data_IF_134039465251
#
_entry.id   IF_134039465251
#
_cell.length_a   1.000
_cell.length_b   1.000
_cell.length_c   1.000
_cell.angle_alpha   90.00
_cell.angle_beta   90.00
_cell.angle_gamma   90.00
#
_symmetry.space_group_name_H-M   'P 1'
#
loop_
_entity.id
_entity.type
_entity.pdbx_description
1 polymer ?
#
# COMPACT_ATOMS: atom_id res chain seq x y z
N UNK A 1 56.38 -27.53 -49.60
CA UNK A 1 56.00 -26.34 -50.73
C UNK A 1 55.37 -25.19 -50.07
N UNK A 2 56.55 -24.04 -50.20
CA UNK A 2 55.83 -22.46 -50.35
C UNK A 2 54.95 -22.30 -49.47
N UNK A 3 55.23 -21.94 -48.25
CA UNK A 3 53.73 -21.11 -47.77
C UNK A 3 54.88 -19.44 -47.24
N UNK A 4 54.04 -18.23 -48.22
CA UNK A 4 54.91 -16.90 -47.88
C UNK A 4 54.12 -16.20 -47.33
N UNK A 5 55.52 -15.24 -46.45
CA UNK A 5 55.11 -14.35 -45.29
C UNK A 5 53.48 -13.50 -45.23
N UNK A 6 53.10 -13.47 -43.67
CA UNK A 6 52.16 -12.48 -43.39
C UNK A 6 52.97 -11.09 -43.65
N UNK A 7 52.47 -10.15 -43.60
CA UNK A 7 52.89 -8.55 -43.46
C UNK A 7 51.80 -8.01 -42.11
N UNK A 8 52.92 -7.61 -41.25
CA UNK A 8 52.09 -7.01 -40.23
C UNK A 8 51.36 -5.71 -40.82
N UNK A 9 50.32 -5.51 -40.26
CA UNK A 9 49.44 -3.94 -40.17
C UNK A 9 49.31 -3.10 -38.96
N UNK A 10 49.08 -2.02 -39.19
CA UNK A 10 49.59 -1.36 -38.05
C UNK A 10 48.06 -1.58 -37.20
N UNK A 11 47.80 -0.95 -35.61
CA UNK A 11 46.54 -1.00 -35.42
C UNK A 11 45.69 -0.03 -35.98
N UNK A 12 44.21 0.22 -36.36
CA UNK A 12 43.46 1.06 -36.66
C UNK A 12 43.33 2.23 -35.09
N UNK A 13 42.79 3.42 -35.78
CA UNK A 13 43.13 4.26 -35.09
C UNK A 13 41.73 4.73 -34.30
N UNK A 14 41.23 4.85 -33.44
CA UNK A 14 39.88 4.96 -32.42
C UNK A 14 39.01 6.12 -33.68
N UNK A 15 37.87 6.45 -33.61
CA UNK A 15 36.72 7.10 -33.90
C UNK A 15 36.82 8.43 -32.99
N UNK A 16 37.14 9.74 -33.18
CA UNK A 16 36.85 10.93 -32.72
C UNK A 16 35.32 10.94 -31.86
N UNK A 17 35.68 11.33 -30.72
CA UNK A 17 34.26 11.34 -30.33
C UNK A 17 33.66 13.15 -30.61
N UNK A 18 32.22 12.91 -31.24
CA UNK A 18 31.83 13.94 -31.80
C UNK A 18 31.52 14.75 -30.28
N UNK A 19 31.85 16.16 -30.24
CA UNK A 19 31.54 17.18 -28.74
C UNK A 19 30.07 17.88 -29.22
N UNK A 20 29.46 16.64 -28.21
CA UNK A 20 27.82 17.55 -27.82
C UNK A 20 27.65 18.73 -27.84
N UNK A 21 26.69 19.74 -28.14
CA UNK A 21 26.06 20.47 -28.08
C UNK A 21 25.76 21.01 -26.39
N UNK A 22 26.01 21.92 -25.83
CA UNK A 22 25.70 22.22 -24.49
C UNK A 22 23.65 22.82 -24.27
N UNK A 23 23.71 21.78 -23.77
CA UNK A 23 21.89 21.87 -23.11
C UNK A 23 21.96 23.34 -22.79
N UNK A 24 20.84 24.09 -23.06
CA UNK A 24 20.51 25.15 -22.40
C UNK A 24 19.54 25.09 -21.22
N UNK A 25 20.56 25.75 -19.97
CA UNK A 25 20.12 26.07 -19.26
C UNK A 25 18.16 26.59 -19.03
N UNK A 26 17.19 25.85 -18.08
CA UNK A 26 15.86 25.88 -17.91
C UNK A 26 16.15 26.92 -16.57
N UNK A 27 15.65 28.47 -17.26
CA UNK A 27 15.50 29.47 -15.87
C UNK A 27 14.92 28.51 -14.63
N UNK A 28 14.80 28.52 -13.27
CA UNK A 28 14.41 28.18 -12.51
C UNK A 28 13.29 28.93 -11.99
N UNK A 29 11.88 28.65 -11.37
CA UNK A 29 10.95 29.50 -11.15
C UNK A 29 11.55 30.47 -9.87
N UNK A 30 10.91 31.93 -10.08
CA UNK A 30 11.04 33.04 -8.94
C UNK A 30 10.14 32.16 -7.91
N UNK A 31 10.85 32.35 -6.42
CA UNK A 31 10.79 31.78 -5.47
C UNK A 31 9.41 33.16 -4.70
N UNK A 32 8.90 32.42 -4.36
CA UNK A 32 6.87 33.03 -4.00
C UNK A 32 7.61 33.45 -2.25
N UNK A 33 6.69 34.75 -2.17
CA UNK A 33 7.37 35.50 -1.17
C UNK A 33 6.79 34.29 0.06
N UNK A 34 8.06 34.50 1.01
CA UNK A 34 7.66 33.30 2.74
C UNK A 34 7.08 33.90 3.25
N UNK A 35 5.68 33.17 3.84
CA UNK A 35 5.01 33.29 4.77
C UNK A 35 6.03 33.10 5.61
N UNK A 36 5.74 33.90 7.04
CA UNK A 36 6.92 33.97 7.97
C UNK A 36 6.24 33.23 9.20
N UNK A 37 5.72 32.29 9.34
CA UNK A 37 5.55 30.77 10.27
C UNK A 37 6.29 29.64 9.63
N UNK A 38 7.39 28.83 9.82
CA UNK A 38 8.07 27.57 8.95
C UNK A 38 6.58 26.64 9.09
N UNK A 39 6.30 26.43 8.31
CA UNK A 39 4.73 25.72 7.95
C UNK A 39 5.06 24.14 8.99
N UNK A 40 4.56 23.97 9.40
CA UNK A 40 4.12 22.70 10.23
C UNK A 40 4.41 21.37 9.18
N UNK A 41 5.59 20.54 9.19
CA UNK A 41 5.82 19.30 8.86
C UNK A 41 4.21 18.69 8.44
N UNK A 42 4.16 17.90 7.24
CA UNK A 42 3.10 17.60 6.95
C UNK A 42 3.58 15.67 6.79
N UNK A 43 2.55 14.82 7.68
CA UNK A 43 2.92 13.75 7.26
C UNK A 43 1.40 13.09 6.35
N UNK A 44 1.68 12.12 4.94
CA UNK A 44 0.52 11.55 4.87
C UNK A 44 0.66 10.18 5.32
N UNK A 45 -0.66 9.65 6.17
CA UNK A 45 -1.14 8.44 6.44
C UNK A 45 -1.94 7.49 5.93
N UNK A 46 -1.65 6.11 5.17
CA UNK A 46 -2.42 5.59 4.19
C UNK A 46 -3.29 4.58 5.13
N UNK A 47 -4.31 4.25 5.11
CA UNK A 47 -5.52 3.46 5.75
C UNK A 47 -5.17 1.74 4.55
N UNK A 48 -5.57 1.13 5.58
CA UNK A 48 -5.25 -0.24 4.92
C UNK A 48 -6.79 -1.08 4.71
N UNK A 49 -6.93 -2.38 4.29
CA UNK A 49 -8.26 -2.68 3.96
C UNK A 49 -9.33 -2.33 5.43
N UNK A 50 -10.45 -1.89 4.43
CA UNK A 50 -11.35 -2.01 5.24
C UNK A 50 -12.68 -0.24 5.86
N UNK A 51 -12.18 0.54 5.03
CA UNK A 51 -12.66 1.58 4.41
C UNK A 51 -13.05 1.96 2.96
N UNK A 52 -12.85 0.77 2.21
CA UNK A 52 -13.36 0.91 0.77
C UNK A 52 -15.26 1.19 0.73
N UNK A 53 -15.12 1.67 -0.40
CA UNK A 53 -17.11 1.89 -0.71
C UNK A 53 -16.96 1.91 -2.15
N UNK A 54 -18.19 1.46 -2.58
CA UNK A 54 -18.68 1.56 -4.12
C UNK A 54 -18.76 3.69 -4.01
N UNK A 55 -17.97 3.72 -5.46
CA UNK A 55 -17.75 5.30 -5.79
C UNK A 55 -16.26 5.83 -4.98
N UNK A 56 -15.85 5.29 -4.59
CA UNK A 56 -14.40 5.62 -3.72
C UNK A 56 -13.80 6.42 -4.34
N UNK A 57 -13.58 6.31 -6.30
CA UNK A 57 -13.27 6.95 -7.42
C UNK A 57 -13.56 7.95 -7.67
N UNK A 58 -15.09 8.58 -7.78
CA UNK A 58 -15.55 9.43 -8.60
C UNK A 58 -15.09 10.73 -8.61
N UNK A 59 -14.25 10.85 -7.58
CA UNK A 59 -13.99 12.39 -7.25
C UNK A 59 -12.53 12.75 -7.58
N UNK A 60 -12.03 11.91 -8.47
CA UNK A 60 -10.68 11.71 -8.83
C UNK A 60 -9.88 11.34 -9.91
N UNK A 61 -11.14 9.72 -10.35
CA UNK A 61 -11.42 9.38 -11.68
C UNK A 61 -10.89 10.05 -13.36
N UNK A 62 -11.18 11.39 -13.14
CA UNK A 62 -10.70 12.37 -14.00
C UNK A 62 -9.27 13.16 -14.23
N UNK A 63 -8.76 13.01 -12.95
CA UNK A 63 -7.51 13.56 -13.52
C UNK A 63 -6.73 12.85 -13.97
N UNK A 64 -5.82 13.41 -14.75
CA UNK A 64 -5.00 12.48 -15.94
C UNK A 64 -3.81 11.44 -15.17
N UNK A 65 -2.86 11.53 -13.78
CA UNK A 65 -2.48 10.65 -12.92
C UNK A 65 -3.18 9.89 -12.79
N UNK A 66 -4.54 10.33 -12.23
CA UNK A 66 -5.43 8.55 -11.70
C UNK A 66 -5.66 7.99 -13.29
N UNK A 67 -6.38 8.64 -14.13
CA UNK A 67 -6.46 7.96 -15.52
C UNK A 67 -5.41 6.96 -15.99
N UNK A 68 -4.09 7.45 -15.94
CA UNK A 68 -2.76 6.63 -16.17
C UNK A 68 -2.42 5.65 -15.21
N UNK A 69 -2.94 5.44 -14.38
CA UNK A 69 -2.53 4.12 -12.98
C UNK A 69 -3.99 3.56 -13.08
N UNK A 70 -5.05 3.81 -13.47
CA UNK A 70 -6.02 3.37 -13.97
C UNK A 70 -5.86 2.05 -15.13
N UNK A 71 -5.46 2.62 -15.93
CA UNK A 71 -5.17 1.96 -17.33
C UNK A 71 -3.86 1.11 -16.87
N UNK A 72 -2.98 1.64 -16.53
CA UNK A 72 -1.88 -0.12 -15.91
C UNK A 72 -2.76 -0.88 -14.76
N UNK A 73 -3.31 -0.44 -14.25
CA UNK A 73 -3.80 -1.34 -13.12
C UNK A 73 -4.53 -2.30 -13.53
N UNK A 74 -5.47 -1.92 -14.74
CA UNK A 74 -6.08 -2.44 -15.69
C UNK A 74 -5.24 -3.79 -16.42
N UNK A 75 -4.45 -3.54 -16.98
CA UNK A 75 -3.32 -4.64 -17.80
C UNK A 75 -2.47 -5.32 -16.56
N UNK A 76 -2.23 -4.97 -15.07
CA UNK A 76 -2.16 -5.67 -14.55
C UNK A 76 -2.85 -6.75 -13.71
N UNK A 77 -3.89 -6.26 -13.20
CA UNK A 77 -4.98 -7.28 -12.19
C UNK A 77 -5.62 -8.20 -13.48
N UNK A 78 -6.07 -7.31 -14.58
CA UNK A 78 -6.81 -8.10 -15.71
C UNK A 78 -8.56 -8.44 -15.81
N UNK A 79 -8.72 -7.28 -14.96
CA UNK A 79 -10.00 -6.94 -14.56
C UNK A 79 -10.17 -5.08 -14.86
N UNK A 80 -11.37 -4.82 -15.19
CA UNK A 80 -11.31 -3.42 -15.01
C UNK A 80 -12.03 -2.78 -13.32
N UNK A 81 -10.87 -2.53 -12.41
CA UNK A 81 -11.03 -1.75 -11.26
C UNK A 81 -11.42 -0.51 -10.98
N UNK A 82 -11.60 0.40 -12.00
CA UNK A 82 -12.26 1.42 -11.92
C UNK A 82 -13.97 1.06 -12.37
N UNK A 83 -14.41 0.24 -12.78
CA UNK A 83 -16.08 -0.53 -12.96
C UNK A 83 -16.47 -1.20 -11.56
N UNK A 84 -15.68 -1.98 -11.06
CA UNK A 84 -15.58 -2.48 -9.56
C UNK A 84 -16.08 -1.11 -8.64
N UNK A 85 -14.74 0.12 -8.33
CA UNK A 85 -14.98 0.61 -7.29
C UNK A 85 -16.29 1.84 -7.75
N UNK A 86 -17.01 1.95 -8.53
CA UNK A 86 -17.59 2.66 -9.44
C UNK A 86 -18.98 1.91 -9.10
N UNK A 87 -19.01 0.98 -9.41
CA UNK A 87 -20.69 -0.24 -9.64
C UNK A 87 -20.54 -1.07 -8.74
N UNK A 88 -19.84 -1.38 -8.09
CA UNK A 88 -19.41 -2.83 -7.08
C UNK A 88 -19.67 -4.07 -7.97
N UNK A 89 -20.20 -5.04 -7.45
CA UNK A 89 -21.16 -5.24 -6.42
C UNK A 89 -20.78 -5.10 -4.77
N UNK A 90 -21.03 -4.29 -3.45
CA UNK A 90 -20.01 -4.23 -2.71
C UNK A 90 -19.51 -5.14 -1.82
N UNK A 91 -19.95 -6.34 -2.07
CA UNK A 91 -19.60 -7.65 -1.58
C UNK A 91 -18.37 -8.34 -2.28
N UNK A 92 -18.36 -7.99 -3.74
CA UNK A 92 -17.31 -8.59 -4.54
C UNK A 92 -15.82 -7.01 -4.30
N UNK A 93 -16.39 -5.93 -4.17
CA UNK A 93 -15.42 -4.81 -3.26
C UNK A 93 -14.76 -5.38 -2.17
N UNK A 94 -15.51 -5.88 -1.26
CA UNK A 94 -14.63 -6.39 0.02
C UNK A 94 -13.93 -7.83 -0.17
N UNK A 95 -13.75 -8.37 -1.00
CA UNK A 95 -13.21 -9.73 -0.86
C UNK A 95 -11.56 -9.11 -1.06
N UNK A 96 -10.89 -9.76 -0.04
CA UNK A 96 -9.55 -8.91 0.14
C UNK A 96 -8.59 -8.98 -0.97
N UNK A 97 -9.00 -9.92 -2.40
CA UNK A 97 -8.42 -9.69 -3.40
C UNK A 97 -8.69 -8.53 -4.31
N UNK A 98 -9.60 -8.19 -4.39
CA UNK A 98 -10.32 -6.80 -4.83
C UNK A 98 -9.72 -5.44 -4.01
N UNK A 99 -10.22 -5.65 -2.61
CA UNK A 99 -10.20 -4.64 -1.56
C UNK A 99 -8.62 -3.73 -2.03
N UNK A 100 -7.85 -4.77 -2.09
CA UNK A 100 -6.25 -4.65 -2.01
C UNK A 100 -5.82 -3.47 -2.74
N UNK A 101 -5.84 -4.08 -4.45
CA UNK A 101 -6.21 -3.53 -5.32
C UNK A 101 -6.62 -1.80 -4.96
N UNK A 102 -8.14 -2.09 -4.83
CA UNK A 102 -8.63 -0.99 -4.85
C UNK A 102 -8.60 0.30 -3.67
N UNK A 103 -7.86 0.08 -2.66
CA UNK A 103 -7.31 0.61 -1.84
C UNK A 103 -6.15 1.30 -2.01
N UNK A 104 -5.34 0.69 -2.60
CA UNK A 104 -4.01 1.11 -3.31
C UNK A 104 -4.10 2.06 -4.03
N UNK A 105 -4.80 2.01 -4.89
CA UNK A 105 -5.12 2.89 -6.39
C UNK A 105 -5.56 4.17 -5.20
N UNK A 106 -6.62 3.50 -4.77
CA UNK A 106 -7.21 4.82 -4.27
C UNK A 106 -6.97 5.84 -3.29
N UNK A 107 -5.62 5.18 -2.19
CA UNK A 107 -4.95 6.43 -1.56
C UNK A 107 -3.99 6.98 -2.56
N UNK A 108 -3.19 6.25 -3.74
CA UNK A 108 -2.48 6.92 -4.54
C UNK A 108 -3.35 8.42 -5.35
N UNK A 109 -4.47 8.01 -5.53
CA UNK A 109 -5.08 9.06 -6.07
C UNK A 109 -5.71 10.01 -5.20
N UNK A 110 -5.58 9.41 -4.10
CA UNK A 110 -5.83 10.97 -3.20
C UNK A 110 -4.77 11.62 -3.21
N UNK A 111 -3.10 11.01 -3.22
CA UNK A 111 -2.07 11.73 -3.43
C UNK A 111 -2.24 12.59 -4.51
N UNK A 112 -2.54 12.19 -5.63
CA UNK A 112 -2.89 12.85 -7.12
C UNK A 112 -3.71 14.01 -6.84
N UNK A 113 -5.03 13.80 -6.27
CA UNK A 113 -5.69 15.04 -6.06
C UNK A 113 -5.54 16.32 -4.74
N UNK A 114 -4.79 15.76 -3.79
CA UNK A 114 -3.88 16.65 -2.84
C UNK A 114 -2.83 17.37 -3.38
N UNK A 115 -2.15 16.46 -5.16
CA UNK A 115 -1.03 17.11 -5.19
C UNK A 115 -1.94 18.27 -6.20
N UNK A 116 -2.91 18.30 -6.65
CA UNK A 116 -3.86 19.10 -7.73
C UNK A 116 -4.09 20.37 -7.19
N UNK A 117 -4.76 20.00 -6.04
CA UNK A 117 -4.94 21.19 -5.00
C UNK A 117 -4.34 21.96 -4.18
N UNK A 118 -3.43 21.10 -3.82
CA UNK A 118 -2.34 21.55 -2.44
C UNK A 118 -1.12 20.99 -2.77
N UNK A 119 -0.74 21.71 -3.98
CA UNK A 119 0.85 20.86 -4.30
C UNK A 119 2.11 20.89 -3.03
N UNK A 120 1.98 22.50 -2.26
CA UNK A 120 2.82 22.73 -1.57
C UNK A 120 2.52 21.43 -0.35
N UNK A 121 1.56 21.14 0.55
CA UNK A 121 1.03 20.22 1.21
C UNK A 121 2.24 18.73 0.40
N UNK A 122 1.97 17.98 -0.39
CA UNK A 122 2.60 16.97 -0.67
C UNK A 122 4.22 17.56 -0.94
N UNK A 123 4.60 18.35 -1.38
CA UNK A 123 6.02 19.01 -1.51
C UNK A 123 6.67 19.17 -0.21
N UNK A 124 5.93 19.01 1.19
CA UNK A 124 6.59 19.82 2.35
C UNK A 124 6.30 18.33 3.03
N UNK A 125 5.94 17.17 2.84
CA UNK A 125 5.52 16.05 3.07
C UNK A 125 6.94 15.58 3.88
N UNK A 126 7.78 15.41 5.08
CA UNK A 126 8.30 14.76 5.08
C UNK A 126 8.79 13.07 5.81
N UNK A 127 7.37 12.50 5.97
CA UNK A 127 7.21 10.94 6.27
C UNK A 127 5.98 10.81 5.60
N UNK A 128 5.87 9.51 5.43
CA UNK A 128 4.42 8.23 5.46
C UNK A 128 4.61 7.17 6.28
N UNK A 129 3.42 6.71 6.51
CA UNK A 129 3.22 5.85 6.70
C UNK A 129 1.75 4.86 6.50
N UNK A 130 1.72 3.62 6.99
CA UNK A 130 0.42 3.06 6.32
C UNK A 130 -0.01 1.63 7.23
N UNK A 131 -1.02 1.65 7.63
CA UNK A 131 -1.49 0.83 8.05
C UNK A 131 -2.20 -0.62 7.14
N UNK A 132 -1.17 -1.71 7.45
CA UNK A 132 -1.00 -2.87 6.64
C UNK A 132 -1.24 -2.46 5.30
N UNK A 133 -1.88 -2.80 4.31
CA UNK A 133 -1.91 -2.80 2.91
C UNK A 133 -1.17 -1.36 2.95
N UNK A 134 -2.11 -0.44 3.77
CA UNK A 134 -1.62 1.22 3.18
C UNK A 134 -0.04 1.27 3.50
N UNK A 135 0.84 0.35 4.06
CA UNK A 135 2.27 0.71 4.41
C UNK A 135 3.04 0.31 2.07
N UNK A 136 2.36 -0.25 1.21
CA UNK A 136 2.45 -0.52 0.38
C UNK A 136 2.31 0.86 -0.67
N UNK A 137 1.40 1.28 -0.23
CA UNK A 137 0.51 2.58 -0.39
C UNK A 137 1.68 3.95 -0.37
N UNK A 138 2.06 3.89 0.83
CA UNK A 138 3.29 4.42 1.76
C UNK A 138 4.41 4.89 1.35
N UNK A 139 4.52 3.22 0.52
CA UNK A 139 6.24 2.62 -0.12
C UNK A 139 6.29 3.49 -1.47
N UNK A 140 5.19 3.21 -1.93
CA UNK A 140 4.86 4.02 -3.85
C UNK A 140 4.61 5.46 -3.34
N UNK A 141 3.95 5.99 -2.57
CA UNK A 141 4.07 7.32 -2.25
C UNK A 141 5.36 8.06 -1.96
N UNK A 142 5.91 7.54 -1.40
CA UNK A 142 7.72 8.01 -1.03
C UNK A 142 8.33 8.01 -1.99
N UNK A 143 7.88 6.85 -3.52
CA UNK A 143 8.68 6.25 -4.36
C UNK A 143 10.14 5.67 -4.11
N UNK A 144 9.72 4.60 -3.22
CA UNK A 144 10.59 3.72 -2.88
C UNK A 144 10.21 2.21 -4.07
N UNK A 145 8.72 1.58 -4.06
CA UNK A 145 8.23 1.33 -5.12
C UNK A 145 7.65 1.92 -6.01
N UNK A 146 7.40 1.52 -7.78
CA UNK A 146 7.23 1.90 -8.88
C UNK A 146 5.85 1.40 -8.56
N UNK A 147 4.56 2.33 -9.06
CA UNK A 147 3.29 2.05 -8.92
C UNK A 147 3.25 0.44 -9.57
N UNK A 148 3.73 0.12 -10.79
CA UNK A 148 3.48 -1.09 -11.09
C UNK A 148 4.31 -2.22 -9.92
N UNK A 149 5.18 -1.93 -9.63
CA UNK A 149 5.66 -3.18 -8.69
C UNK A 149 4.45 -3.54 -7.69
N UNK A 150 4.39 -1.78 -7.25
CA UNK A 150 3.53 -2.01 -6.28
C UNK A 150 2.32 -2.68 -5.93
N UNK A 151 1.54 -2.65 -6.92
CA UNK A 151 0.23 -2.75 -7.87
C UNK A 151 0.41 -4.42 -7.75
N UNK A 152 1.70 -4.72 -8.08
CA UNK A 152 1.63 -6.19 -8.43
C UNK A 152 2.08 -7.21 -6.94
N UNK A 153 3.14 -6.58 -6.05
CA UNK A 153 2.80 -6.86 -4.69
C UNK A 153 1.56 -7.07 -3.83
N UNK A 154 1.00 -6.16 -4.41
CA UNK A 154 -0.61 -5.44 -3.72
C UNK A 154 -1.81 -7.05 -4.10
N UNK A 155 -1.62 -7.17 -5.59
CA UNK A 155 -2.41 -8.15 -6.06
C UNK A 155 -2.14 -9.50 -5.28
N UNK A 156 -0.84 -9.82 -5.25
CA UNK A 156 -0.32 -11.12 -4.76
C UNK A 156 -0.91 -11.09 -3.26
N UNK A 157 -0.73 -10.18 -2.61
CA UNK A 157 -0.75 -10.12 -1.25
C UNK A 157 -2.10 -10.71 -1.19
N UNK A 158 -3.51 -9.95 -1.92
CA UNK A 158 -4.46 -9.82 -2.30
C UNK A 158 -4.53 -11.31 -1.84
N UNK A 159 -4.51 -12.14 -3.28
CA UNK A 159 -5.16 -13.00 -3.84
C UNK A 159 -4.14 -14.43 -2.45
N UNK A 160 -3.14 -13.93 -1.99
CA UNK A 160 -2.57 -15.53 -1.01
C UNK A 160 -3.02 -15.31 -0.17
N UNK A 161 -4.13 -13.75 0.77
CA UNK A 161 -4.69 -14.02 2.35
C UNK A 161 -6.12 -14.02 1.32
N UNK A 162 -6.41 -13.89 0.45
CA UNK A 162 -7.86 -14.80 0.28
C UNK A 162 -7.61 -15.96 0.15
N UNK A 163 -6.69 -16.45 -0.44
CA UNK A 163 -6.70 -18.12 -0.40
C UNK A 163 -6.48 -18.96 0.85
N UNK A 164 -5.38 -18.17 1.90
CA UNK A 164 -4.98 -18.81 3.15
C UNK A 164 -6.19 -18.60 4.01
N UNK A 165 -7.28 -17.18 3.84
CA UNK A 165 -8.86 -17.03 4.54
C UNK A 165 -9.66 -18.74 4.18
N UNK A 166 -9.19 -19.33 2.99
CA UNK A 166 -10.46 -20.11 2.84
C UNK A 166 -9.63 -21.36 2.94
N UNK A 167 -8.87 -21.90 3.92
CA UNK A 167 -8.44 -22.79 4.60
C UNK A 167 -8.79 -23.20 5.65
N UNK A 168 -9.38 -21.94 6.38
CA UNK A 168 -9.99 -22.66 7.44
C UNK A 168 -11.25 -21.39 8.13
N UNK A 169 -11.89 -21.66 8.99
CA UNK A 169 -12.99 -20.58 9.33
C UNK A 169 -12.32 -19.63 10.64
N UNK A 170 -11.98 -18.47 9.84
CA UNK A 170 -11.09 -17.33 11.09
C UNK A 170 -11.98 -16.49 11.18
N UNK A 171 -11.65 -15.25 12.30
CA UNK A 171 -11.84 -14.29 12.80
C UNK A 171 -11.20 -13.20 13.47
N UNK A 172 -11.77 -12.35 13.16
CA UNK A 172 -11.11 -10.90 13.57
C UNK A 172 -11.92 -9.92 14.17
N UNK A 173 -11.35 -9.37 15.93
CA UNK A 173 -12.28 -8.84 16.86
C UNK A 173 -11.67 -7.52 17.43
N UNK A 174 -12.22 -6.15 17.52
CA UNK A 174 -11.26 -5.52 18.04
C UNK A 174 -12.09 -5.36 19.55
N UNK A 175 -10.93 -4.73 20.39
CA UNK A 175 -10.74 -4.82 21.80
C UNK A 175 -10.15 -3.19 22.40
N UNK A 176 -11.11 -3.08 23.50
CA UNK A 176 -11.04 -1.45 23.52
C UNK A 176 -11.20 -1.71 25.07
N UNK A 177 -10.27 -0.85 26.03
CA UNK A 177 -10.37 -0.83 27.59
C UNK A 177 -8.99 -1.60 28.10
N UNK A 178 -8.69 -2.30 27.45
CA UNK A 178 -7.73 -3.86 28.34
C UNK A 178 -6.38 -3.38 28.41
N UNK A 179 -5.55 -3.45 29.01
CA UNK A 179 -4.46 -3.44 29.54
C UNK A 179 -3.63 -4.77 28.16
N UNK A 180 -2.69 -4.49 27.91
CA UNK A 180 -1.72 -5.33 26.42
C UNK A 180 -1.57 -6.55 27.26
N UNK A 181 -0.73 -6.70 28.22
CA UNK A 181 -0.52 -8.27 29.11
C UNK A 181 -1.98 -8.49 29.62
N UNK A 182 -2.97 -8.18 30.22
CA UNK A 182 -4.30 -9.10 30.33
C UNK A 182 -4.70 -9.11 28.90
N UNK A 183 -4.75 -8.69 27.99
CA UNK A 183 -5.49 -9.44 26.59
C UNK A 183 -4.50 -10.33 26.24
N UNK A 184 -3.35 -10.18 26.35
CA UNK A 184 -2.53 -11.26 25.59
C UNK A 184 -3.02 -12.84 26.70
N UNK A 185 -2.93 -12.55 27.66
CA UNK A 185 -3.36 -13.61 28.86
C UNK A 185 -4.69 -13.94 28.66
N UNK A 186 -5.69 -13.71 27.68
CA UNK A 186 -7.26 -14.05 27.65
C UNK A 186 -7.05 -14.35 26.20
N UNK A 187 -5.71 -13.81 25.20
CA UNK A 187 -6.06 -14.74 23.93
C UNK A 187 -5.48 -16.36 24.34
N UNK A 188 -4.71 -16.33 25.19
CA UNK A 188 -3.92 -17.93 25.32
C UNK A 188 -4.90 -18.40 26.00
N UNK A 189 -5.68 -18.11 26.89
CA UNK A 189 -6.93 -18.74 27.89
C UNK A 189 -7.50 -19.31 26.22
N UNK A 190 -8.06 -18.40 25.68
CA UNK A 190 -9.05 -18.18 24.36
C UNK A 190 -8.43 -19.70 23.67
N UNK A 191 -7.51 -19.45 23.00
CA UNK A 191 -6.79 -20.36 22.28
C UNK A 191 -6.83 -22.16 23.11
N UNK A 192 -6.55 -21.59 24.15
CA UNK A 192 -6.20 -23.02 25.15
C UNK A 192 -7.52 -23.89 25.09
N UNK A 193 -8.89 -23.40 25.42
CA UNK A 193 -10.14 -23.88 25.40
C UNK A 193 -10.31 -24.96 24.09
N UNK A 194 -10.05 -23.95 23.43
CA UNK A 194 -10.58 -24.54 21.78
C UNK A 194 -9.67 -26.14 21.22
N UNK A 195 -8.49 -26.75 22.08
CA UNK A 195 -7.78 -27.68 21.78
C UNK A 195 -6.61 -27.28 20.58
N UNK A 196 -5.95 -28.21 20.50
CA UNK A 196 -5.09 -28.26 19.32
C UNK A 196 -5.06 -27.60 18.04
N UNK A 197 -4.09 -26.56 17.80
CA UNK A 197 -4.01 -25.55 16.43
C UNK A 197 -5.06 -24.79 16.74
N UNK A 198 -6.14 -24.21 17.82
CA UNK A 198 -6.27 -23.29 17.82
C UNK A 198 -5.64 -22.00 17.88
N UNK A 199 -5.88 -20.67 17.43
CA UNK A 199 -5.31 -19.48 17.11
C UNK A 199 -6.18 -18.37 17.99
N UNK A 200 -5.28 -17.69 18.58
CA UNK A 200 -5.90 -16.41 19.04
C UNK A 200 -5.03 -15.59 19.56
N UNK A 201 -4.67 -14.40 19.15
CA UNK A 201 -3.16 -13.34 19.02
C UNK A 201 -3.96 -11.81 18.72
N UNK A 202 -3.27 -11.02 19.60
CA UNK A 202 -2.99 -9.53 19.25
C UNK A 202 -2.45 -9.68 17.75
N UNK A 203 -3.32 -9.27 16.69
CA UNK A 203 -2.75 -9.17 15.14
C UNK A 203 -2.37 -7.42 15.55
N UNK A 204 -2.86 -6.08 15.70
CA UNK A 204 -2.41 -5.21 15.59
C UNK A 204 -3.15 -4.31 16.88
N UNK A 205 -1.74 -3.04 17.14
CA UNK A 205 -2.13 -2.12 18.38
C UNK A 205 -2.90 -1.01 17.79
N UNK A 206 -3.80 -0.89 17.34
CA UNK A 206 -4.36 0.96 17.00
C UNK A 206 -4.22 1.97 17.55
N UNK A 207 -4.36 2.00 18.72
CA UNK A 207 -4.29 3.11 19.96
C UNK A 207 -3.68 2.35 21.36
N UNK A 208 -3.67 3.24 22.37
CA UNK A 208 -3.13 2.78 23.32
C UNK A 208 -4.67 2.46 24.01
N UNK A 209 -4.43 1.33 24.45
CA UNK A 209 -5.65 -0.03 25.35
C UNK A 209 -6.62 -0.29 23.92
N UNK A 210 -6.38 -0.02 22.64
CA UNK A 210 -6.92 -0.36 21.37
C UNK A 210 -6.72 -1.38 20.57
N UNK A 211 -7.38 -2.71 20.31
CA UNK A 211 -6.39 -3.66 19.92
C UNK A 211 -7.37 -4.03 18.72
N UNK A 212 -6.26 -5.02 17.60
CA UNK A 212 -7.44 -5.92 17.34
C UNK A 212 -6.79 -7.50 17.14
N UNK A 213 -7.95 -8.39 17.50
CA UNK A 213 -7.15 -9.95 17.90
C UNK A 213 -7.48 -10.70 16.44
N UNK A 214 -6.78 -11.61 16.16
CA UNK A 214 -7.16 -12.49 15.31
C UNK A 214 -7.21 -13.85 15.02
N UNK A 215 -7.63 -14.80 14.85
CA UNK A 215 -7.39 -16.36 15.30
C UNK A 215 -8.68 -17.25 14.55
N UNK A 216 -8.73 -18.26 14.86
CA UNK A 216 -9.63 -19.26 14.61
C UNK A 216 -11.06 -19.03 15.31
N UNK A 217 -11.69 -19.02 13.92
CA UNK A 217 -13.05 -18.27 14.69
C UNK A 217 -13.90 -18.76 15.96
N UNK A 218 -13.80 -19.97 16.16
CA UNK A 218 -14.25 -20.60 17.90
C UNK A 218 -12.80 -19.52 19.29
N UNK A 219 -12.00 -19.13 18.79
CA UNK A 219 -11.06 -18.97 19.97
C UNK A 219 -11.70 -17.34 20.08
N UNK A 220 -11.80 -16.82 18.90
CA UNK A 220 -12.19 -15.37 18.72
C UNK A 220 -13.27 -14.96 19.24
N UNK A 221 -14.69 -16.06 19.04
CA UNK A 221 -16.14 -16.19 19.85
C UNK A 221 -15.23 -15.72 21.73
N UNK A 222 -14.72 -16.98 21.77
CA UNK A 222 -14.42 -17.29 23.31
C UNK A 222 -13.48 -15.75 23.84
N UNK A 223 -12.93 -15.54 22.78
CA UNK A 223 -11.73 -14.24 23.35
C UNK A 223 -13.04 -13.07 24.11
N UNK A 224 -13.97 -12.40 23.10
CA UNK A 224 -14.52 -11.80 22.85
C UNK A 224 -15.50 -11.76 24.30
N UNK A 225 -16.33 -13.00 24.51
CA UNK A 225 -16.77 -13.36 26.03
C UNK A 225 -16.00 -12.98 27.21
N UNK A 226 -14.60 -13.18 26.93
CA UNK A 226 -13.60 -13.05 28.09
C UNK A 226 -13.27 -11.87 28.25
N UNK A 227 -13.23 -11.51 26.95
CA UNK A 227 -12.85 -9.34 27.47
C UNK A 227 -13.93 -9.01 28.16
N UNK A 228 -14.98 -9.09 27.53
CA UNK A 228 -16.33 -8.19 27.94
C UNK A 228 -16.54 -8.67 30.06
N UNK A 229 -16.33 -10.36 30.23
CA UNK A 229 -15.91 -10.08 31.27
C UNK A 229 -15.24 -9.32 32.43
N UNK A 230 -13.94 -9.35 31.37
CA UNK A 230 -12.70 -8.53 31.70
C UNK A 230 -12.83 -7.14 31.59
N UNK A 231 -13.76 -6.33 31.70
CA UNK A 231 -13.49 -4.79 31.57
C UNK A 231 -13.74 -4.52 30.26
N UNK A 232 -13.62 -5.29 29.38
CA UNK A 232 -13.30 -4.32 27.68
C UNK A 232 -14.87 -3.83 27.18
#
# INVERSE_FOLDING_TARGET
>A
YSEPKAKSAAPAAAPKAAAAAPAAAAAAPAKAPASSEPPLPVALLFPGQGSQYVKMLDGTKNLPEVKDMLTKAQSILGYDLLKLCLEGPEDKLEQTQYCQPAMFVGGLAGVAKLRAEQEAKVARCKCVAGLSLGEYTALCAAGVLTFEDGLKLVKLRGEAMQEAASVGKQGMVSIVGLERAVLDGLCDKAAASEGAGAVCKVANALFPKGFSCAGTQKAIMNLKDLAEKGGA
#
